data_IF_100584109957
#
_entry.id   IF_100584109957
#
_cell.length_a   1.000
_cell.length_b   1.000
_cell.length_c   1.000
_cell.angle_alpha   90.00
_cell.angle_beta   90.00
_cell.angle_gamma   90.00
#
_symmetry.space_group_name_H-M   'P 1'
#
loop_
_entity.id
_entity.type
_entity.pdbx_description
1 polymer ?
#
# COMPACT_ATOMS: atom_id res chain seq x y z
N UNK A 1 13.99 -8.82 3.89
CA UNK A 1 12.54 -8.57 4.03
C UNK A 1 12.31 -9.53 5.09
N UNK A 2 10.60 -9.02 5.23
CA UNK A 2 9.88 -9.87 6.46
C UNK A 2 8.56 -10.38 5.99
N UNK A 3 7.75 -11.42 6.00
CA UNK A 3 6.78 -11.80 4.87
C UNK A 3 5.96 -11.29 6.23
N UNK A 4 4.62 -10.96 5.91
CA UNK A 4 4.00 -10.16 6.82
C UNK A 4 2.15 -10.42 6.44
N UNK A 5 2.40 -10.78 5.87
CA UNK A 5 0.70 -11.64 5.60
C UNK A 5 0.65 -12.50 4.45
N UNK A 6 -0.23 -12.89 3.83
CA UNK A 6 -0.45 -13.70 2.43
C UNK A 6 -1.48 -12.73 1.28
N UNK A 7 -1.45 -13.19 -0.12
CA UNK A 7 -2.41 -13.09 -0.95
C UNK A 7 -3.64 -14.09 -0.38
N UNK A 8 -4.91 -13.47 -0.44
CA UNK A 8 -5.86 -14.31 -0.36
C UNK A 8 -6.54 -14.64 -1.77
N UNK A 9 -6.67 -13.61 -2.33
CA UNK A 9 -7.32 -13.60 -3.81
C UNK A 9 -7.34 -12.48 -4.81
N UNK A 10 -7.16 -12.61 -6.27
CA UNK A 10 -7.22 -11.69 -6.99
C UNK A 10 -8.25 -11.92 -8.04
N UNK A 11 -8.61 -10.64 -7.94
CA UNK A 11 -10.07 -10.30 -8.85
C UNK A 11 -9.45 -9.32 -9.90
N UNK A 12 -10.04 -9.91 -11.38
CA UNK A 12 -9.55 -8.84 -12.32
C UNK A 12 -11.35 -8.44 -12.70
N UNK A 13 -11.23 -6.90 -12.56
CA UNK A 13 -12.43 -6.23 -13.54
C UNK A 13 -12.24 -6.19 -15.10
N UNK A 14 -13.10 -6.57 -15.20
CA UNK A 14 -12.89 -7.28 -17.19
C UNK A 14 -13.56 -5.53 -17.93
N UNK A 15 -13.94 -4.82 -17.29
CA UNK A 15 -14.30 -3.64 -17.88
C UNK A 15 -12.63 -2.26 -17.97
N UNK A 16 -12.75 -2.25 -16.44
CA UNK A 16 -11.88 -1.19 -15.91
C UNK A 16 -9.99 -2.81 -16.86
N UNK A 17 -10.08 -3.47 -16.34
CA UNK A 17 -8.71 -4.09 -16.27
C UNK A 17 -8.34 -3.90 -14.75
N UNK A 18 -8.47 -3.45 -13.80
CA UNK A 18 -7.61 -3.32 -12.64
C UNK A 18 -8.17 -4.64 -11.70
N UNK A 19 -7.17 -5.37 -11.72
CA UNK A 19 -6.90 -6.37 -10.39
C UNK A 19 -6.83 -5.44 -9.18
N UNK A 20 -7.85 -6.39 -8.43
CA UNK A 20 -7.91 -5.95 -6.71
C UNK A 20 -7.46 -7.13 -6.31
N UNK A 21 -6.95 -7.06 -5.22
CA UNK A 21 -5.63 -7.92 -4.52
C UNK A 21 -6.02 -7.73 -3.22
N UNK A 22 -6.87 -8.65 -2.60
CA UNK A 22 -7.27 -8.94 -1.72
C UNK A 22 -6.38 -9.93 -0.90
N UNK A 23 -5.50 -9.37 0.27
CA UNK A 23 -4.53 -10.12 1.24
C UNK A 23 -4.99 -9.49 2.32
N UNK A 24 -4.52 -10.57 3.39
CA UNK A 24 -4.42 -10.70 4.75
C UNK A 24 -3.13 -10.96 5.51
N UNK A 25 -3.35 -10.08 6.46
CA UNK A 25 -2.11 -9.34 7.30
C UNK A 25 -1.98 -10.14 8.37
N UNK A 26 -0.63 -10.38 8.93
CA UNK A 26 -0.34 -11.06 10.34
C UNK A 26 -0.58 -9.90 11.30
N UNK A 27 -1.53 -10.34 12.25
CA UNK A 27 -1.82 -9.15 13.30
C UNK A 27 -0.60 -8.87 14.05
N UNK A 28 0.37 -10.11 14.13
CA UNK A 28 1.58 -9.80 15.60
C UNK A 28 2.49 -8.54 14.66
N UNK A 29 2.48 -9.05 13.61
CA UNK A 29 3.90 -8.22 12.94
C UNK A 29 3.21 -6.74 12.33
N UNK A 30 1.94 -6.55 12.05
CA UNK A 30 1.06 -5.56 11.29
C UNK A 30 -0.01 -4.73 12.85
N UNK A 31 0.99 -4.87 13.83
CA UNK A 31 -0.08 -4.34 14.77
C UNK A 31 0.88 -3.28 15.51
N UNK A 32 0.83 -2.29 15.89
CA UNK A 32 1.46 -1.76 16.97
C UNK A 32 1.10 -2.38 18.64
N UNK A 33 2.30 -2.20 19.08
CA UNK A 33 2.00 -2.91 21.06
C UNK A 33 0.86 -1.46 21.72
N UNK A 34 1.01 -1.94 22.25
CA UNK A 34 0.20 -1.34 23.62
C UNK A 34 0.96 0.25 23.73
N UNK A 35 2.07 0.40 23.80
CA UNK A 35 3.23 1.65 23.65
C UNK A 35 3.09 2.42 22.57
N UNK A 36 3.17 1.72 21.54
CA UNK A 36 3.22 2.79 20.49
C UNK A 36 1.67 2.83 19.95
N UNK A 37 1.04 1.98 20.28
CA UNK A 37 -0.02 2.56 20.23
C UNK A 37 -0.89 3.84 21.01
N UNK A 38 -0.53 4.24 22.30
CA UNK A 38 -0.75 5.18 22.41
C UNK A 38 0.29 6.51 22.12
N UNK A 39 1.25 6.34 21.94
CA UNK A 39 2.02 7.44 21.18
C UNK A 39 1.03 8.02 19.79
N UNK A 40 1.14 6.83 18.99
CA UNK A 40 0.12 7.39 17.66
C UNK A 40 -1.07 8.10 18.03
N UNK A 41 -1.75 6.83 19.51
CA UNK A 41 -3.23 7.97 19.19
C UNK A 41 -2.68 9.23 20.29
N UNK A 42 -1.84 9.48 21.17
CA UNK A 42 -1.33 11.08 21.51
C UNK A 42 -1.19 12.11 20.24
N UNK A 43 -0.43 11.51 19.53
CA UNK A 43 -0.56 12.42 18.38
C UNK A 43 -1.14 12.72 17.06
N UNK A 44 -2.43 12.22 17.03
CA UNK A 44 -3.50 11.82 16.56
C UNK A 44 -4.40 13.19 17.07
N UNK A 45 -4.64 12.46 18.45
CA UNK A 45 -5.39 13.53 19.21
C UNK A 45 -5.31 15.04 19.45
N UNK A 46 -3.40 15.12 19.56
CA UNK A 46 -3.20 16.47 19.46
C UNK A 46 -3.24 17.07 18.17
N UNK A 47 -2.95 16.18 16.83
CA UNK A 47 -3.47 16.94 15.56
C UNK A 47 -5.16 17.70 15.90
N UNK A 48 -5.54 16.76 16.16
CA UNK A 48 -7.36 16.81 16.20
C UNK A 48 -7.63 18.32 17.09
N UNK A 49 -6.82 18.22 17.86
CA UNK A 49 -7.27 19.75 18.97
C UNK A 49 -6.46 20.61 17.98
N UNK A 50 -5.71 20.69 17.68
CA UNK A 50 -5.13 21.89 16.55
C UNK A 50 -6.14 22.19 15.38
N UNK A 51 -7.09 21.43 14.89
CA UNK A 51 -7.79 21.40 14.06
C UNK A 51 -8.85 22.56 14.17
N UNK A 52 -9.55 23.07 13.09
CA UNK A 52 -10.41 24.29 13.29
C UNK A 52 -11.64 23.83 13.86
N UNK A 53 -12.10 22.65 13.37
CA UNK A 53 -13.35 21.97 13.61
C UNK A 53 -13.17 22.00 14.86
N UNK A 54 -12.30 21.02 15.60
CA UNK A 54 -12.33 20.94 17.15
C UNK A 54 -12.37 22.29 17.47
N UNK A 55 -11.46 22.94 17.34
CA UNK A 55 -11.53 24.67 18.33
C UNK A 55 -13.03 24.90 18.22
N UNK A 56 -13.47 24.86 17.13
CA UNK A 56 -15.11 25.43 16.64
C UNK A 56 -16.31 24.94 17.39
N UNK A 57 -15.76 23.79 17.98
CA UNK A 57 -16.53 22.70 18.70
C UNK A 57 -16.96 22.91 20.08
N UNK A 58 -18.81 23.11 20.47
CA UNK A 58 -18.22 22.86 22.02
C UNK A 58 -17.77 21.61 22.78
N UNK A 59 -17.83 21.62 23.93
CA UNK A 59 -17.23 20.60 24.79
C UNK A 59 -17.89 19.43 24.29
N UNK A 60 -18.95 19.14 24.20
CA UNK A 60 -19.54 17.92 24.20
C UNK A 60 -19.19 17.13 22.79
N UNK A 61 -18.93 18.27 21.32
CA UNK A 61 -18.65 18.08 20.41
C UNK A 61 -17.08 17.51 20.23
N UNK A 62 -16.22 18.29 20.98
CA UNK A 62 -14.93 18.02 21.21
C UNK A 62 -14.85 16.62 21.52
N UNK A 63 -15.12 16.25 22.54
CA UNK A 63 -15.12 14.90 23.48
C UNK A 63 -16.15 14.14 22.39
N UNK A 64 -17.24 14.25 21.83
CA UNK A 64 -17.11 13.30 21.07
C UNK A 64 -15.95 12.99 19.84
N UNK A 65 -15.96 13.96 18.94
CA UNK A 65 -14.52 13.86 18.28
C UNK A 65 -13.47 13.08 18.90
N UNK A 66 -12.94 13.51 19.81
CA UNK A 66 -12.34 12.51 20.47
C UNK A 66 -12.29 11.13 20.64
N UNK A 67 -13.57 10.67 20.87
CA UNK A 67 -14.00 9.32 21.53
C UNK A 67 -13.86 8.49 20.07
N UNK A 68 -14.52 9.47 18.90
CA UNK A 68 -14.77 8.69 17.58
C UNK A 68 -13.35 8.38 17.10
N UNK A 69 -12.21 9.18 17.28
CA UNK A 69 -10.73 9.33 16.78
C UNK A 69 -10.01 7.76 17.48
N UNK A 70 -10.26 7.69 18.72
CA UNK A 70 -9.70 6.54 19.06
C UNK A 70 -10.71 5.19 19.49
N UNK A 71 -11.89 5.77 18.65
CA UNK A 71 -12.63 4.11 18.59
C UNK A 71 -12.03 3.61 16.86
N UNK A 72 -11.59 5.11 16.14
CA UNK A 72 -11.40 4.51 14.90
C UNK A 72 -9.93 3.99 14.55
N UNK A 73 -9.10 4.52 15.91
CA UNK A 73 -7.57 4.01 15.69
C UNK A 73 -7.65 2.73 16.20
N UNK A 74 -8.71 1.97 16.60
CA UNK A 74 -8.38 0.81 17.00
C UNK A 74 -8.45 -0.30 16.16
N UNK A 75 -8.30 -0.50 15.16
CA UNK A 75 -8.75 -1.24 14.33
C UNK A 75 -7.28 -0.91 12.72
N UNK A 76 -6.52 0.05 13.30
CA UNK A 76 -4.85 0.43 12.23
C UNK A 76 -4.25 -0.30 12.41
N UNK A 77 -3.39 -0.37 11.38
CA UNK A 77 -2.08 -1.25 11.19
C UNK A 77 -0.64 -0.51 11.39
N UNK A 78 -0.27 -1.18 11.54
CA UNK A 78 1.37 -0.49 11.48
C UNK A 78 1.74 0.34 9.74
N UNK A 79 1.23 -0.13 9.23
CA UNK A 79 1.79 0.34 7.64
C UNK A 79 0.68 1.79 7.49
N UNK A 80 1.83 2.40 7.23
CA UNK A 80 1.61 3.86 7.08
C UNK A 80 0.63 4.43 5.57
N UNK A 81 -0.19 5.11 5.96
CA UNK A 81 -1.28 5.51 4.31
C UNK A 81 0.20 5.93 3.15
N UNK A 82 1.08 6.42 3.63
CA UNK A 82 2.18 6.57 2.64
C UNK A 82 2.75 5.44 2.29
N UNK A 83 2.50 4.48 2.56
CA UNK A 83 2.95 3.28 1.86
C UNK A 83 2.51 3.03 0.95
N UNK A 84 3.79 2.48 -0.44
CA UNK A 84 2.72 1.63 -1.54
C UNK A 84 3.37 0.40 -2.08
N UNK A 85 2.35 -0.42 -2.36
CA UNK A 85 2.72 -1.68 -2.44
C UNK A 85 2.78 -2.00 -4.20
N UNK A 86 3.77 -2.97 -4.29
CA UNK A 86 4.29 -3.25 -5.44
C UNK A 86 4.23 -4.55 -5.56
N UNK A 87 4.30 -5.09 -7.38
CA UNK A 87 4.92 -6.68 -7.26
C UNK A 87 6.14 -6.97 -7.56
N UNK A 88 6.45 -7.81 -7.16
CA UNK A 88 7.97 -7.73 -6.84
C UNK A 88 8.40 -9.31 -7.56
N UNK A 89 9.11 -9.79 -7.89
CA UNK A 89 9.58 -11.49 -8.22
C UNK A 89 10.67 -11.41 -7.64
N UNK A 90 10.79 -12.86 -7.17
CA UNK A 90 11.71 -13.78 -5.99
C UNK A 90 12.75 -13.91 -6.97
N UNK A 91 14.08 -12.99 -7.81
CA UNK A 91 14.84 -13.63 -8.78
C UNK A 91 14.62 -13.29 -9.89
N UNK A 92 15.08 -14.05 -10.42
CA UNK A 92 14.50 -13.79 -12.48
C UNK A 92 13.34 -14.91 -12.93
N UNK A 93 13.31 -15.93 -12.17
CA UNK A 93 12.01 -16.90 -12.35
C UNK A 93 11.36 -17.67 -10.89
N UNK A 94 11.71 -16.44 -9.99
CA UNK A 94 10.49 -17.00 -8.83
C UNK A 94 9.04 -16.58 -9.07
N UNK A 95 8.69 -16.50 -7.76
CA UNK A 95 7.29 -16.42 -7.43
C UNK A 95 7.38 -14.63 -7.48
N UNK A 96 6.17 -14.31 -7.57
CA UNK A 96 5.66 -12.82 -7.05
C UNK A 96 5.12 -12.97 -6.37
N UNK A 97 5.09 -11.72 -5.66
CA UNK A 97 5.05 -11.03 -3.97
C UNK A 97 4.47 -9.63 -3.90
N UNK A 98 3.74 -9.93 -3.02
CA UNK A 98 3.17 -7.88 -2.90
C UNK A 98 4.61 -7.50 -2.05
N UNK A 99 5.28 -6.24 -2.22
CA UNK A 99 6.44 -5.81 -1.35
C UNK A 99 5.30 -4.43 -0.67
N UNK A 100 5.55 -4.12 0.33
CA UNK A 100 5.34 -3.09 1.22
C UNK A 100 6.28 -1.96 1.36
N UNK A 101 6.25 -1.06 0.77
CA UNK A 101 7.29 0.10 1.35
C UNK A 101 6.95 1.01 1.63
N UNK A 102 7.18 1.10 3.10
CA UNK A 102 6.63 2.06 3.89
C UNK A 102 7.00 3.31 3.67
N UNK A 103 5.80 4.45 3.42
CA UNK A 103 6.29 6.03 3.09
C UNK A 103 6.81 6.69 4.09
N UNK A 104 6.87 6.41 5.45
CA UNK A 104 6.95 7.47 6.18
C UNK A 104 5.82 8.61 6.77
N UNK A 105 4.48 8.18 6.49
CA UNK A 105 3.42 8.94 7.15
C UNK A 105 3.37 9.29 8.36
N UNK A 106 2.55 9.56 8.68
CA UNK A 106 1.63 9.82 9.95
C UNK A 106 0.16 8.99 10.20
N UNK A 107 -0.24 8.66 9.61
CA UNK A 107 -1.63 8.58 9.92
C UNK A 107 -1.15 6.71 8.60
N UNK A 108 -2.23 5.77 9.62
CA UNK A 108 -2.14 4.04 9.22
C UNK A 108 -3.10 4.00 8.85
N UNK A 109 -3.07 2.64 7.55
CA UNK A 109 -4.36 2.15 7.02
C UNK A 109 -4.98 1.15 8.27
N UNK A 110 -6.29 1.14 8.22
CA UNK A 110 -7.23 0.31 8.58
C UNK A 110 -7.06 -0.92 8.01
N UNK A 111 -7.74 -2.07 8.83
CA UNK A 111 -7.78 -3.31 8.39
C UNK A 111 -9.05 -3.40 7.70
N UNK A 112 -9.62 -4.12 6.93
CA UNK A 112 -10.23 -3.78 5.31
C UNK A 112 -10.24 -2.47 4.48
N UNK A 113 -9.31 -1.25 4.73
CA UNK A 113 -9.00 -0.53 4.09
C UNK A 113 -8.75 -0.62 2.48
N UNK A 114 -8.90 -0.17 1.70
CA UNK A 114 -8.35 -0.23 0.17
C UNK A 114 -6.98 0.62 -0.10
N UNK A 115 -5.86 0.03 0.12
CA UNK A 115 -4.55 0.72 -0.49
C UNK A 115 -4.84 0.62 -2.01
N UNK A 116 -4.70 1.87 -2.48
CA UNK A 116 -4.84 2.69 -3.82
C UNK A 116 -3.09 3.25 -4.09
N UNK A 117 -2.90 3.21 -3.38
CA UNK A 117 -1.21 3.63 -3.74
C UNK A 117 -0.46 2.11 -4.22
N UNK A 118 -0.55 1.85 -5.01
CA UNK A 118 0.09 0.79 -5.96
C UNK A 118 1.49 1.07 -7.08
N UNK A 119 1.91 -0.08 -7.68
CA UNK A 119 2.87 -0.07 -8.58
C UNK A 119 2.29 -1.74 -9.17
N UNK A 120 2.40 -1.59 -10.58
CA UNK A 120 2.77 -2.51 -10.71
C UNK A 120 3.68 -3.13 -11.06
N UNK A 121 4.08 -4.55 -11.43
CA UNK A 121 5.61 -5.42 -11.75
C UNK A 121 5.84 -4.95 -13.02
N UNK A 122 7.23 -4.78 -13.41
CA UNK A 122 7.79 -4.91 -15.03
C UNK A 122 8.16 -6.31 -14.99
N UNK A 123 7.87 -6.55 -16.29
CA UNK A 123 8.30 -7.68 -16.80
C UNK A 123 9.69 -7.50 -17.09
N UNK A 124 10.25 -8.75 -17.00
CA UNK A 124 11.69 -8.89 -18.05
C UNK A 124 12.23 -8.37 -19.27
N UNK A 125 11.09 -8.70 -20.03
CA UNK A 125 11.46 -8.04 -21.30
C UNK A 125 11.23 -6.51 -21.07
N UNK A 126 10.45 -6.10 -20.81
CA UNK A 126 10.37 -4.24 -20.30
C UNK A 126 11.69 -4.13 -19.71
N UNK A 127 12.00 -4.25 -18.80
CA UNK A 127 13.24 -4.01 -18.45
C UNK A 127 14.15 -3.96 -19.52
N UNK A 128 14.64 -4.94 -20.12
CA UNK A 128 15.43 -4.90 -21.56
C UNK A 128 15.10 -3.93 -21.96
N UNK A 129 13.79 -4.11 -22.88
CA UNK A 129 13.65 -3.04 -23.94
C UNK A 129 13.57 -1.26 -23.14
N UNK A 130 13.44 -0.81 -22.21
CA UNK A 130 14.45 0.08 -21.26
C UNK A 130 15.49 0.20 -21.58
N UNK A 131 16.70 -0.88 -20.94
CA UNK A 131 17.60 -0.79 -20.89
C UNK A 131 18.10 -0.42 -22.10
N UNK A 132 17.95 -1.17 -23.14
CA UNK A 132 18.14 -1.23 -24.70
C UNK A 132 18.35 0.08 -25.28
N UNK A 133 16.67 1.20 -25.01
CA UNK A 133 16.59 1.97 -25.37
C UNK A 133 17.21 3.18 -25.04
N UNK A 134 16.68 3.37 -23.26
CA UNK A 134 17.83 4.21 -22.97
C UNK A 134 18.90 4.31 -23.06
N UNK A 135 20.14 3.40 -23.03
CA UNK A 135 21.24 3.50 -23.53
C UNK A 135 22.05 3.77 -24.83
N UNK A 136 21.06 3.56 -26.21
CA UNK A 136 21.39 3.87 -27.21
C UNK A 136 20.75 5.39 -27.40
N UNK A 137 20.33 5.66 -26.80
CA UNK A 137 19.60 6.92 -26.86
C UNK A 137 18.96 7.31 -28.20
N UNK A 138 18.69 6.42 -29.08
CA UNK A 138 18.33 6.73 -29.74
C UNK A 138 17.25 6.61 -30.26
N UNK A 139 16.48 6.61 -29.78
CA UNK A 139 15.26 5.92 -30.15
C UNK A 139 14.55 5.79 -30.10
N UNK A 140 14.40 5.53 -30.92
CA UNK A 140 13.44 5.63 -31.59
C UNK A 140 12.22 4.18 -31.27
N UNK A 141 11.79 4.57 -31.39
CA UNK A 141 11.00 3.23 -31.68
C UNK A 141 10.28 3.34 -30.24
N UNK A 142 10.68 2.96 -30.06
CA UNK A 142 10.56 2.71 -29.12
C UNK A 142 9.04 2.35 -28.96
N UNK A 143 9.03 3.08 -29.09
CA UNK A 143 7.69 2.72 -29.16
C UNK A 143 7.23 1.71 -28.51
N UNK A 144 6.98 1.65 -28.85
CA UNK A 144 6.42 0.23 -28.56
C UNK A 144 6.05 -0.18 -27.53
N UNK A 145 6.68 -0.59 -27.27
CA UNK A 145 6.60 -0.81 -26.07
C UNK A 145 5.92 -0.78 -25.30
N UNK A 146 5.96 -0.23 -24.77
CA UNK A 146 5.06 0.16 -24.17
C UNK A 146 3.90 -0.38 -23.56
N UNK A 147 3.19 -0.34 -24.43
CA UNK A 147 2.08 -0.96 -23.70
C UNK A 147 2.31 -1.92 -23.17
N UNK A 148 1.86 -2.01 -23.10
CA UNK A 148 1.87 -3.32 -23.13
C UNK A 148 2.13 -3.96 -21.58
N UNK A 149 2.06 -3.51 -21.69
CA UNK A 149 2.05 -4.17 -21.13
C UNK A 149 2.12 -4.19 -19.70
N UNK A 150 2.48 -3.88 -19.67
CA UNK A 150 2.82 -3.56 -18.65
C UNK A 150 1.46 -4.30 -18.07
N UNK A 151 1.13 -4.11 -17.22
CA UNK A 151 0.00 -3.79 -16.90
C UNK A 151 -0.34 -5.68 -16.70
N UNK A 152 -0.69 -5.50 -17.34
CA UNK A 152 -1.58 -6.65 -16.95
C UNK A 152 -0.95 -7.86 -16.36
N UNK A 153 -0.38 -8.32 -16.58
CA UNK A 153 -0.08 -9.21 -15.80
C UNK A 153 0.01 -8.88 -14.07
N UNK A 154 0.55 -8.44 -14.35
CA UNK A 154 0.49 -8.26 -12.75
C UNK A 154 -0.09 -9.06 -12.10
N UNK A 155 -1.44 -8.88 -12.14
CA UNK A 155 -2.16 -9.54 -11.26
C UNK A 155 -2.18 -10.84 -11.32
N UNK A 156 -2.02 -11.39 -11.94
CA UNK A 156 -2.35 -12.56 -11.95
C UNK A 156 -1.53 -13.92 -11.56
N UNK A 157 -0.38 -13.52 -11.30
CA UNK A 157 0.05 -14.52 -10.34
C UNK A 157 0.61 -14.33 -9.61
N UNK A 158 0.46 -13.81 -8.70
CA UNK A 158 0.74 -13.40 -7.46
C UNK A 158 0.39 -13.76 -6.90
N UNK A 159 0.95 -15.21 -6.06
CA UNK A 159 0.93 -15.82 -4.95
C UNK A 159 1.54 -15.32 -4.16
N UNK A 160 1.12 -14.80 -2.96
CA UNK A 160 2.22 -14.47 -2.45
C UNK A 160 2.13 -13.86 -1.15
N UNK A 161 3.33 -13.49 -0.51
CA UNK A 161 3.02 -12.75 0.49
C UNK A 161 3.56 -12.09 0.18
N UNK A 162 3.52 -10.92 1.58
CA UNK A 162 3.99 -9.76 1.45
C UNK A 162 5.24 -9.87 2.51
N UNK A 163 6.24 -8.96 1.63
CA UNK A 163 7.28 -8.65 2.15
C UNK A 163 7.58 -7.50 2.11
N UNK A 164 8.39 -6.95 3.62
CA UNK A 164 8.93 -5.70 3.58
C UNK A 164 10.38 -5.18 3.13
#
# INVERSE_FOLDING_TARGET
GVTIGRVESITLDPVTRLATVKFDLDGKLTSFNAEQLKGVQKNALDELRYSSDYQQADATKQKAMEQQLISNMTSITSIDEDAYIMVATNGLLGEKYLKVVPGGGVNYVKRGEVVSNTQGTMDLEDLISKFITGGSGKSTSSSATTESSASQPVATEAEASFVE
#
